data_IF_724627738908
#
_entry.id   IF_724627738908
#
_cell.length_a   1.000
_cell.length_b   1.000
_cell.length_c   1.000
_cell.angle_alpha   90.00
_cell.angle_beta   90.00
_cell.angle_gamma   90.00
#
_symmetry.space_group_name_H-M   'P 1'
#
loop_
_entity.id
_entity.type
_entity.pdbx_description
1 polymer ?
#
# COMPACT_ATOMS: atom_id res chain seq x y z
N UNK A 1 75.70 -27.32 55.64
CA UNK A 1 75.20 -25.92 55.97
C UNK A 1 75.67 -24.99 55.29
N UNK A 2 75.54 -24.44 53.59
CA UNK A 2 75.82 -23.25 53.43
C UNK A 2 74.79 -22.46 52.91
N UNK A 3 74.55 -21.32 53.21
CA UNK A 3 73.72 -20.22 53.25
C UNK A 3 73.82 -19.67 52.17
N UNK A 4 72.78 -19.30 51.25
CA UNK A 4 73.03 -18.52 49.78
C UNK A 4 72.33 -17.19 49.85
N UNK A 5 72.94 -16.08 50.14
CA UNK A 5 72.47 -15.15 50.18
C UNK A 5 71.96 -14.52 48.65
N UNK A 6 70.49 -14.62 48.61
CA UNK A 6 70.10 -13.65 47.32
C UNK A 6 69.56 -12.21 47.52
N UNK A 7 70.58 -11.65 46.50
CA UNK A 7 70.41 -9.82 46.20
C UNK A 7 69.26 -9.70 45.37
N UNK A 8 67.97 -9.11 45.54
CA UNK A 8 67.45 -8.39 45.17
C UNK A 8 67.60 -7.17 44.18
N UNK A 9 67.77 -7.12 43.00
CA UNK A 9 67.96 -5.93 42.70
C UNK A 9 66.50 -4.64 42.15
N UNK A 10 65.89 -4.01 42.74
CA UNK A 10 64.72 -2.89 42.54
C UNK A 10 65.00 -2.29 41.20
N UNK A 11 64.34 -2.90 40.16
CA UNK A 11 64.26 -1.95 38.95
C UNK A 11 63.64 -0.59 39.01
N UNK A 12 63.88 0.14 38.95
CA UNK A 12 62.51 1.60 38.93
C UNK A 12 62.52 1.98 37.72
N UNK A 13 61.12 1.37 37.66
CA UNK A 13 60.83 1.90 35.53
C UNK A 13 59.92 3.29 36.00
N UNK A 14 60.81 4.12 35.29
CA UNK A 14 60.35 5.80 35.23
C UNK A 14 59.36 5.27 33.85
N UNK A 15 58.04 5.89 34.56
CA UNK A 15 57.41 5.95 33.04
C UNK A 15 57.38 7.66 32.75
N UNK A 16 57.64 8.09 31.75
CA UNK A 16 57.50 9.02 30.87
C UNK A 16 56.17 9.03 30.42
N UNK A 17 55.32 9.99 30.66
CA UNK A 17 53.70 10.56 30.91
C UNK A 17 54.19 10.71 29.35
N UNK A 18 53.70 10.53 27.92
CA UNK A 18 53.55 10.64 26.92
C UNK A 18 51.90 11.57 26.83
N UNK A 19 52.06 12.88 26.11
CA UNK A 19 50.91 13.80 26.58
C UNK A 19 50.18 13.48 25.43
N UNK A 20 48.63 12.93 25.70
CA UNK A 20 47.74 12.47 25.03
C UNK A 20 47.07 13.26 24.23
N UNK A 21 47.64 13.29 22.96
CA UNK A 21 46.39 13.69 21.37
C UNK A 21 45.19 13.82 21.64
N UNK A 22 44.11 14.39 22.14
CA UNK A 22 42.84 14.75 22.38
C UNK A 22 42.79 15.06 20.71
N UNK A 23 42.59 13.36 20.02
CA UNK A 23 41.55 13.74 19.01
C UNK A 23 40.18 14.27 18.98
N UNK A 24 40.18 15.42 18.05
CA UNK A 24 39.02 16.27 17.79
C UNK A 24 37.91 15.56 17.34
N UNK A 25 37.33 14.63 17.60
CA UNK A 25 36.55 14.30 17.30
C UNK A 25 35.18 14.92 16.60
N UNK A 26 35.42 15.69 15.52
CA UNK A 26 34.36 16.49 15.03
C UNK A 26 33.48 15.75 14.83
N UNK A 27 31.63 15.46 15.48
CA UNK A 27 31.11 15.02 15.47
C UNK A 27 30.50 15.26 13.59
N UNK A 28 30.08 14.06 12.87
CA UNK A 28 30.08 13.97 11.97
C UNK A 28 28.54 14.67 11.65
N UNK A 29 28.84 15.75 10.49
CA UNK A 29 27.14 16.15 10.68
C UNK A 29 26.17 14.94 9.76
N UNK A 30 25.02 15.28 10.40
CA UNK A 30 24.04 14.50 10.51
C UNK A 30 23.65 14.07 8.82
N UNK A 31 23.29 12.84 7.98
CA UNK A 31 23.34 12.98 6.58
C UNK A 31 22.32 13.51 6.35
N UNK A 32 22.05 14.25 4.84
CA UNK A 32 21.04 15.06 4.77
C UNK A 32 19.66 14.07 4.53
N UNK A 33 18.44 15.20 4.94
CA UNK A 33 17.18 14.60 5.16
C UNK A 33 16.76 13.57 3.70
N UNK A 34 16.13 12.75 3.45
CA UNK A 34 15.91 11.42 2.34
C UNK A 34 15.51 12.82 1.57
N UNK A 35 15.16 12.23 0.16
CA UNK A 35 14.42 13.56 -0.81
C UNK A 35 13.24 13.11 -1.37
N UNK A 36 12.56 14.21 -1.11
CA UNK A 36 11.01 14.00 -1.91
C UNK A 36 10.76 13.44 -2.83
N UNK A 37 10.08 12.67 -2.94
CA UNK A 37 9.53 12.15 -4.07
C UNK A 37 7.45 12.33 -4.33
N UNK A 38 7.37 11.54 -5.73
CA UNK A 38 5.88 11.56 -5.64
C UNK A 38 5.54 10.11 -6.02
N UNK A 39 4.40 9.79 -5.92
CA UNK A 39 3.59 8.48 -6.24
C UNK A 39 2.37 9.01 -6.70
N UNK A 40 1.57 7.93 -7.81
CA UNK A 40 0.27 8.11 -8.61
C UNK A 40 -0.51 6.96 -8.05
N UNK A 41 -1.73 6.95 -7.75
CA UNK A 41 -3.17 6.13 -7.43
C UNK A 41 -4.12 6.39 -8.07
N UNK A 42 -4.30 5.45 -8.76
CA UNK A 42 -6.04 5.60 -9.46
C UNK A 42 -6.60 4.55 -9.24
N UNK A 43 -7.70 4.01 -9.84
CA UNK A 43 -8.54 2.76 -9.51
C UNK A 43 -10.00 3.00 -10.10
N UNK A 44 -10.59 1.55 -10.07
CA UNK A 44 -11.71 1.77 -11.05
C UNK A 44 -12.32 2.36 -12.25
N UNK A 45 -11.07 1.80 -12.91
CA UNK A 45 -11.08 1.97 -14.86
C UNK A 45 -9.88 0.88 -15.33
N UNK A 46 -10.12 1.20 -16.48
CA UNK A 46 -11.77 1.79 -17.61
C UNK A 46 -12.35 0.89 -17.32
N UNK A 47 -13.47 1.10 -17.48
CA UNK A 47 -14.90 0.18 -17.02
C UNK A 47 -15.58 -0.41 -18.71
N UNK A 48 -15.70 0.56 -19.74
CA UNK A 48 -16.11 0.16 -21.08
C UNK A 48 -14.99 0.68 -21.97
N UNK A 49 -15.24 0.01 -23.21
CA UNK A 49 -14.69 0.27 -24.26
C UNK A 49 -14.57 2.38 -24.61
N UNK A 50 -15.52 2.56 -24.67
CA UNK A 50 -15.68 4.18 -24.31
C UNK A 50 -14.99 4.94 -23.68
N UNK A 51 -14.18 4.48 -22.29
CA UNK A 51 -13.47 4.66 -21.42
C UNK A 51 -12.08 4.81 -22.27
N UNK A 52 -11.43 3.59 -23.01
CA UNK A 52 -10.18 3.43 -23.50
C UNK A 52 -9.23 4.55 -23.81
N UNK A 53 -10.12 5.69 -24.60
CA UNK A 53 -9.02 6.47 -25.20
C UNK A 53 -8.64 7.74 -24.01
N UNK A 54 -9.80 7.79 -23.11
CA UNK A 54 -9.46 8.53 -21.82
C UNK A 54 -8.57 7.97 -20.81
N UNK A 55 -8.35 6.67 -20.41
CA UNK A 55 -7.36 5.87 -20.12
C UNK A 55 -6.14 5.54 -20.30
N UNK A 56 -6.09 5.65 -21.63
CA UNK A 56 -4.29 6.08 -22.46
C UNK A 56 -4.17 7.27 -22.01
N UNK A 57 -4.58 8.29 -22.33
CA UNK A 57 -4.57 9.54 -21.89
C UNK A 57 -4.20 10.08 -20.45
N UNK A 58 -4.75 8.92 -19.38
CA UNK A 58 -4.16 8.82 -18.23
C UNK A 58 -2.92 8.34 -18.23
N UNK A 59 -2.45 7.42 -18.59
CA UNK A 59 -1.24 6.71 -18.35
C UNK A 59 -0.48 7.70 -19.33
N UNK A 60 -0.14 8.47 -20.26
CA UNK A 60 0.39 8.96 -20.89
C UNK A 60 0.50 10.46 -20.02
N UNK A 61 -0.13 11.00 -18.95
CA UNK A 61 -0.21 12.12 -18.25
C UNK A 61 0.72 11.64 -17.31
N UNK A 62 0.53 10.24 -16.52
CA UNK A 62 1.50 9.59 -15.35
C UNK A 62 2.67 9.11 -16.01
N UNK A 63 2.96 8.50 -17.10
CA UNK A 63 4.29 9.07 -17.36
C UNK A 63 5.07 10.59 -17.69
N UNK A 64 4.15 11.63 -18.02
CA UNK A 64 4.52 13.07 -18.07
C UNK A 64 5.03 13.32 -16.43
N UNK A 65 4.59 12.72 -15.71
CA UNK A 65 4.67 13.29 -14.21
C UNK A 65 5.94 12.89 -13.59
N UNK A 66 6.31 11.13 -13.97
CA UNK A 66 8.02 10.48 -13.78
C UNK A 66 7.54 10.29 -12.27
N UNK A 67 6.39 9.71 -11.64
CA UNK A 67 6.44 9.16 -10.47
C UNK A 67 7.09 8.43 -9.92
N UNK A 68 7.73 7.95 -8.86
CA UNK A 68 8.78 6.91 -8.51
C UNK A 68 8.07 5.74 -7.90
N UNK A 69 6.64 5.68 -8.34
CA UNK A 69 6.05 4.34 -8.52
C UNK A 69 4.54 4.59 -9.04
N UNK A 70 3.27 3.83 -9.45
CA UNK A 70 2.15 3.73 -9.56
C UNK A 70 1.97 2.84 -9.21
N UNK A 71 -0.04 3.12 -8.20
CA UNK A 71 -0.49 2.19 -8.02
C UNK A 71 -2.25 2.03 -8.24
N UNK A 72 -2.67 1.40 -9.11
CA UNK A 72 -3.95 0.32 -9.35
C UNK A 72 -4.70 0.06 -8.20
N UNK A 73 -5.60 0.88 -7.73
CA UNK A 73 -6.45 0.41 -6.15
C UNK A 73 -7.67 -0.12 -6.76
N UNK A 74 -7.66 -1.64 -7.79
CA UNK A 74 -8.10 -2.38 -8.35
C UNK A 74 -9.60 -1.74 -9.07
N UNK A 75 -10.69 -2.70 -9.59
CA UNK A 75 -11.64 -2.63 -10.69
C UNK A 75 -11.42 -1.97 -11.82
N UNK A 76 -10.84 -3.18 -13.04
CA UNK A 76 -10.05 -2.41 -13.74
C UNK A 76 -11.28 -3.12 -14.75
N UNK A 77 -12.54 -3.64 -14.34
CA UNK A 77 -13.65 -3.51 -15.76
C UNK A 77 -14.72 -2.97 -14.68
N UNK A 78 -16.19 -3.02 -15.34
CA UNK A 78 -17.10 -2.80 -15.27
C UNK A 78 -17.29 -4.16 -14.18
N UNK A 79 -18.31 -4.27 -12.92
CA UNK A 79 -18.97 -5.54 -12.22
C UNK A 79 -19.45 -6.35 -13.13
N UNK A 80 -20.70 -5.98 -13.62
CA UNK A 80 -21.44 -6.55 -14.84
C UNK A 80 -20.88 -6.70 -16.30
N UNK A 81 -19.22 -6.32 -16.31
CA UNK A 81 -19.07 -6.77 -17.69
C UNK A 81 -18.76 -8.30 -18.08
N UNK A 82 -18.97 -8.95 -19.34
CA UNK A 82 -18.43 -10.13 -18.98
C UNK A 82 -16.81 -10.05 -19.19
N UNK A 83 -16.30 -11.38 -17.94
CA UNK A 83 -14.89 -11.18 -17.55
C UNK A 83 -14.05 -12.21 -18.87
N UNK A 84 -12.88 -11.56 -19.64
CA UNK A 84 -12.27 -12.14 -20.66
C UNK A 84 -10.66 -12.52 -20.39
N UNK A 85 -9.90 -13.58 -20.54
CA UNK A 85 -8.84 -13.43 -20.41
C UNK A 85 -7.79 -12.87 -20.86
N UNK A 86 -9.09 -12.05 -22.26
CA UNK A 86 -7.88 -11.40 -23.11
C UNK A 86 -7.82 -9.82 -22.47
N UNK A 87 -9.06 -9.72 -22.02
CA UNK A 87 -8.78 -8.16 -21.35
C UNK A 87 -7.79 -7.97 -20.06
N UNK A 88 -8.18 -9.50 -19.35
CA UNK A 88 -6.83 -9.34 -18.14
C UNK A 88 -5.58 -9.16 -18.65
N UNK A 89 -5.16 -9.35 -20.08
CA UNK A 89 -3.97 -9.36 -20.91
C UNK A 89 -3.39 -8.10 -21.35
N UNK A 90 -4.41 -7.32 -21.66
CA UNK A 90 -4.70 -5.70 -22.74
C UNK A 90 -4.68 -4.90 -20.80
N UNK A 91 -5.22 -5.24 -20.05
CA UNK A 91 -5.02 -4.44 -18.59
C UNK A 91 -3.30 -4.44 -18.11
N UNK A 92 -2.79 -5.79 -17.93
CA UNK A 92 -1.43 -6.20 -17.83
C UNK A 92 -0.67 -4.88 -19.05
N UNK A 93 -0.83 -5.78 -19.99
CA UNK A 93 -0.25 -4.46 -21.29
C UNK A 93 -0.08 -2.97 -20.87
N UNK A 94 -1.27 -2.34 -20.21
CA UNK A 94 -1.61 -0.87 -19.83
C UNK A 94 -0.37 -0.47 -18.93
N UNK A 95 -0.64 -1.31 -17.81
CA UNK A 95 -0.14 -1.10 -16.61
C UNK A 95 1.29 -1.67 -17.08
N UNK A 96 1.97 -2.32 -17.79
CA UNK A 96 3.42 -2.25 -18.23
C UNK A 96 4.09 -0.99 -19.51
N UNK A 97 2.79 -0.27 -20.13
CA UNK A 97 3.27 0.71 -20.24
C UNK A 97 4.03 2.11 -19.61
N UNK A 98 3.80 1.72 -18.77
CA UNK A 98 3.71 2.78 -17.32
C UNK A 98 5.26 2.91 -17.23
N UNK A 99 6.09 4.27 -17.58
CA UNK A 99 7.76 3.78 -17.72
C UNK A 99 8.24 3.64 -16.21
N UNK A 100 7.33 4.00 -15.29
CA UNK A 100 8.06 3.63 -13.43
C UNK A 100 7.17 1.96 -12.81
N UNK A 101 7.33 1.90 -11.94
CA UNK A 101 7.42 0.62 -11.01
C UNK A 101 5.21 0.74 -10.86
N UNK A 102 4.95 0.02 -11.13
CA UNK A 102 3.41 -0.35 -10.71
C UNK A 102 3.09 -1.72 -10.14
N UNK A 103 2.52 -1.13 -9.16
CA UNK A 103 1.66 -2.34 -8.20
C UNK A 103 0.55 -1.96 -8.39
N UNK A 104 -0.58 -3.26 -7.91
CA UNK A 104 -1.66 -3.58 -7.96
C UNK A 104 -2.34 -4.40 -7.06
N UNK A 105 -3.66 -3.96 -6.80
CA UNK A 105 -4.11 -5.24 -5.68
C UNK A 105 -5.71 -5.19 -6.38
N UNK A 106 -6.28 -6.40 -6.57
CA UNK A 106 -7.69 -6.73 -6.97
C UNK A 106 -8.91 -5.82 -6.86
N UNK A 107 -9.95 -5.25 -7.38
CA UNK A 107 -10.88 -5.45 -7.11
C UNK A 107 -11.98 -6.08 -7.03
N UNK A 108 -13.13 -6.05 -6.63
CA UNK A 108 -14.42 -6.92 -6.93
C UNK A 108 -14.68 -7.17 -7.87
N UNK A 109 -14.84 -6.50 -8.86
CA UNK A 109 -14.45 -6.36 -10.50
C UNK A 109 -14.25 -7.38 -10.84
N UNK A 110 -12.70 -7.96 -10.57
CA UNK A 110 -12.43 -8.69 -11.24
C UNK A 110 -12.70 -10.10 -11.18
N UNK A 111 -13.30 -9.90 -9.90
CA UNK A 111 -13.27 -11.70 -9.47
C UNK A 111 -15.06 -11.88 -8.60
N UNK A 112 -14.88 -11.41 -7.85
CA UNK A 112 -16.44 -11.70 -7.15
C UNK A 112 -17.52 -11.55 -7.77
N UNK A 113 -17.35 -10.29 -8.57
CA UNK A 113 -19.10 -10.18 -9.32
C UNK A 113 -19.20 -10.76 -10.48
N UNK A 114 -18.08 -10.98 -10.80
CA UNK A 114 -18.12 -12.63 -11.76
C UNK A 114 -19.20 -13.24 -12.19
N UNK A 115 -19.81 -13.66 -10.69
CA UNK A 115 -21.22 -14.07 -10.39
C UNK A 115 -22.26 -13.73 -11.11
N UNK A 116 -22.54 -12.69 -11.73
CA UNK A 116 -23.12 -11.75 -12.32
C UNK A 116 -23.36 -12.07 -13.35
N UNK A 117 -22.14 -12.42 -14.11
CA UNK A 117 -22.41 -13.11 -15.25
C UNK A 117 -22.25 -14.52 -15.50
N UNK A 118 -22.38 -15.32 -14.43
CA UNK A 118 -22.48 -17.06 -14.49
C UNK A 118 -21.29 -17.98 -13.98
N UNK A 119 -20.12 -16.47 -14.06
CA UNK A 119 -18.90 -17.15 -13.76
C UNK A 119 -18.55 -17.75 -12.05
N UNK A 120 -17.53 -18.48 -11.82
CA UNK A 120 -16.89 -19.01 -10.71
C UNK A 120 -16.28 -17.73 -10.09
N UNK A 121 -16.16 -16.82 -9.08
CA UNK A 121 -15.47 -16.26 -8.29
C UNK A 121 -13.75 -16.65 -8.09
N UNK A 122 -13.68 -17.55 -7.54
CA UNK A 122 -12.55 -18.86 -7.23
C UNK A 122 -11.41 -18.68 -8.33
N UNK A 123 -11.86 -19.37 -9.55
CA UNK A 123 -11.96 -19.11 -10.97
C UNK A 123 -10.72 -18.44 -11.93
N UNK A 124 -11.71 -17.23 -11.15
CA UNK A 124 -11.47 -16.11 -11.76
C UNK A 124 -10.01 -14.96 -10.78
N UNK A 125 -10.44 -15.96 -9.45
CA UNK A 125 -9.48 -14.77 -8.75
C UNK A 125 -8.08 -16.25 -9.04
N UNK A 126 -7.83 -16.74 -9.19
CA UNK A 126 -7.07 -17.90 -9.60
C UNK A 126 -6.30 -17.18 -11.22
N UNK A 127 -7.26 -16.54 -11.79
CA UNK A 127 -6.50 -16.12 -13.29
C UNK A 127 -6.47 -14.95 -12.91
N UNK A 128 -6.66 -14.18 -12.03
CA UNK A 128 -5.79 -12.24 -12.08
C UNK A 128 -4.54 -13.20 -11.35
N UNK A 129 -4.47 -13.65 -9.96
CA UNK A 129 -3.24 -14.23 -9.54
C UNK A 129 -2.53 -14.27 -10.43
N UNK A 130 -2.34 -15.55 -11.56
CA UNK A 130 -1.14 -16.01 -12.45
C UNK A 130 -1.27 -15.00 -13.38
N UNK A 131 -1.95 -13.46 -13.72
CA UNK A 131 -1.85 -12.63 -14.68
C UNK A 131 -0.73 -11.79 -13.98
N UNK A 132 -1.16 -11.55 -13.04
CA UNK A 132 -0.34 -10.21 -12.25
C UNK A 132 0.68 -10.35 -11.65
N UNK A 133 0.59 -11.12 -10.78
CA UNK A 133 1.28 -11.84 -9.24
C UNK A 133 2.10 -13.34 -9.29
N UNK A 134 2.49 -13.74 -10.71
CA UNK A 134 3.36 -14.51 -10.65
C UNK A 134 4.79 -14.67 -10.01
N UNK A 135 5.49 -13.19 -10.48
CA UNK A 135 6.35 -12.77 -9.67
C UNK A 135 6.44 -12.11 -8.06
N UNK A 136 7.52 -12.10 -7.91
CA UNK A 136 7.63 -11.02 -6.45
C UNK A 136 7.94 -9.93 -6.86
N UNK A 137 7.53 -9.15 -7.99
CA UNK A 137 8.20 -7.73 -8.68
C UNK A 137 6.91 -7.09 -8.96
N UNK A 138 6.96 -5.47 -9.05
CA UNK A 138 5.86 -4.89 -9.10
C UNK A 138 5.97 -5.29 -10.94
N UNK A 139 4.56 -4.39 -11.35
CA UNK A 139 4.26 -4.47 -13.12
C UNK A 139 5.37 -3.01 -13.67
N UNK A 140 4.96 -2.87 -14.71
CA UNK A 140 5.58 -1.22 -15.65
C UNK A 140 6.57 -1.95 -15.76
N UNK A 141 7.70 -1.17 -17.17
CA UNK A 141 8.62 -0.96 -17.69
C UNK A 141 9.69 -1.41 -16.40
N UNK A 142 9.75 -0.91 -15.64
CA UNK A 142 10.99 -0.65 -15.03
C UNK A 142 10.49 -1.28 -13.84
N UNK A 143 10.41 -2.61 -13.38
CA UNK A 143 9.90 -3.17 -12.20
C UNK A 143 10.67 -3.18 -10.90
N UNK A 144 10.26 -2.94 -10.09
CA UNK A 144 11.27 -3.08 -8.37
C UNK A 144 10.82 -4.53 -7.95
N UNK A 145 11.68 -5.26 -7.02
CA UNK A 145 11.15 -6.62 -6.00
C UNK A 145 10.54 -5.89 -5.20
N UNK A 146 9.58 -6.91 -4.84
CA UNK A 146 8.43 -6.67 -4.01
C UNK A 146 8.36 -7.76 -2.86
N UNK A 147 8.40 -7.59 -1.69
CA UNK A 147 7.84 -8.59 -0.60
C UNK A 147 6.74 -8.95 -0.78
N UNK A 148 6.14 -10.24 -0.91
CA UNK A 148 4.93 -10.33 -1.06
C UNK A 148 4.44 -11.73 0.25
N UNK A 149 3.28 -11.76 0.22
CA UNK A 149 2.74 -12.48 1.32
C UNK A 149 2.70 -13.72 0.83
N UNK A 150 3.15 -14.56 -0.44
CA UNK A 150 4.04 -15.33 -0.57
C UNK A 150 4.97 -16.66 0.28
N UNK A 151 5.81 -15.59 0.97
CA UNK A 151 6.76 -16.11 2.21
C UNK A 151 6.09 -16.06 3.44
N UNK A 152 5.11 -16.21 3.64
CA UNK A 152 4.48 -16.39 4.82
C UNK A 152 4.02 -17.86 4.72
N UNK A 153 4.54 -18.87 5.50
CA UNK A 153 4.15 -20.20 5.26
C UNK A 153 2.77 -20.56 5.61
N UNK A 154 1.69 -19.98 6.39
CA UNK A 154 0.58 -19.90 6.34
C UNK A 154 -0.27 -19.40 5.43
N UNK A 155 -0.11 -18.25 4.92
CA UNK A 155 -0.95 -17.41 4.10
C UNK A 155 -0.44 -17.52 2.64
N UNK A 156 0.66 -18.44 2.20
CA UNK A 156 1.36 -18.26 0.83
C UNK A 156 0.88 -18.39 -0.58
N UNK A 157 -0.30 -18.27 -0.21
CA UNK A 157 -1.62 -17.80 -1.42
C UNK A 157 -1.49 -16.76 -1.68
N UNK A 158 -1.99 -15.48 -0.72
CA UNK A 158 -2.10 -14.56 -1.05
C UNK A 158 -1.37 -13.62 -1.48
N UNK A 159 -0.41 -13.82 -2.95
CA UNK A 159 0.64 -13.30 -3.41
C UNK A 159 0.24 -11.80 -4.13
N UNK A 160 -1.19 -11.44 -4.07
CA UNK A 160 -1.19 -10.15 -4.34
C UNK A 160 -1.14 -8.97 -3.36
N UNK A 161 -1.00 -9.34 -2.03
CA UNK A 161 -0.41 -8.76 -0.62
C UNK A 161 1.13 -8.43 -0.67
N UNK A 162 1.18 -7.07 -1.09
CA UNK A 162 3.02 -6.98 -1.21
C UNK A 162 3.15 -5.78 -0.25
N UNK A 163 4.35 -5.38 -0.19
CA UNK A 163 5.48 -4.26 0.56
C UNK A 163 6.31 -4.11 0.01
N UNK A 164 6.90 -2.97 0.14
CA UNK A 164 7.72 -2.31 -0.21
C UNK A 164 8.35 -0.77 0.33
N UNK A 165 9.75 -0.37 0.25
CA UNK A 165 10.02 0.85 1.10
C UNK A 165 10.58 1.33 0.16
N UNK A 166 10.63 2.91 0.26
CA UNK A 166 11.45 4.06 -0.40
C UNK A 166 11.57 5.25 0.47
N UNK A 167 12.74 5.40 0.55
CA UNK A 167 13.27 6.61 1.39
C UNK A 167 13.04 6.81 2.62
N UNK A 168 12.72 5.39 3.34
CA UNK A 168 12.23 5.07 4.77
C UNK A 168 10.91 5.11 4.89
N UNK A 169 9.96 5.01 4.17
CA UNK A 169 8.44 5.12 4.03
C UNK A 169 8.21 4.01 4.20
N UNK A 170 7.01 2.92 4.25
CA UNK A 170 6.59 1.47 4.42
C UNK A 170 5.52 1.68 3.40
N UNK A 171 5.28 0.86 2.04
CA UNK A 171 4.26 1.10 1.60
C UNK A 171 3.72 -0.35 1.48
N UNK A 172 2.48 -0.58 1.54
CA UNK A 172 1.60 -2.33 1.04
C UNK A 172 0.34 -2.15 0.67
N UNK A 173 -0.07 -2.91 -0.77
CA UNK A 173 -0.83 -3.25 -0.84
C UNK A 173 -2.07 -4.15 -0.17
N UNK A 174 -2.79 -4.64 0.11
CA UNK A 174 -3.77 -5.03 0.95
C UNK A 174 -5.08 -5.96 0.42
N UNK A 175 -5.43 -6.93 -0.07
CA UNK A 175 -6.61 -7.43 -0.86
C UNK A 175 -8.10 -7.47 0.00
N UNK A 176 -8.70 -6.31 -0.24
CA UNK A 176 -9.61 -6.16 0.37
C UNK A 176 -10.40 -5.29 -0.75
N UNK A 177 -12.19 -5.87 -0.65
CA UNK A 177 -12.48 -5.83 -2.38
C UNK A 177 -13.75 -4.95 -1.79
N UNK A 178 -14.77 -3.98 -2.79
CA UNK A 178 -15.86 -3.88 -2.33
C UNK A 178 -17.03 -5.99 -2.17
N UNK A 179 -18.11 -5.10 -2.68
CA UNK A 179 -19.31 -5.97 -2.62
C UNK A 179 -19.20 -7.07 -1.16
N UNK A 180 -18.92 -6.23 0.36
CA UNK A 180 -18.57 -6.34 1.47
C UNK A 180 -17.46 -7.32 1.81
N UNK A 181 -16.75 -7.14 0.94
CA UNK A 181 -15.32 -8.15 1.03
C UNK A 181 -15.53 -9.11 0.62
N UNK A 182 -16.36 -10.02 0.06
CA UNK A 182 -16.70 -11.73 -0.35
C UNK A 182 -17.99 -12.14 0.86
N UNK A 183 -17.93 -11.15 1.61
CA UNK A 183 -18.56 -11.90 3.51
C UNK A 183 -20.06 -12.04 2.65
N UNK A 184 -20.73 -13.40 2.35
CA UNK A 184 -21.68 -13.67 2.05
C UNK A 184 -22.68 -14.63 3.11
N UNK A 185 -23.01 -14.69 3.97
CA UNK A 185 -23.39 -15.85 4.58
C UNK A 185 -24.32 -16.94 3.70
N UNK A 186 -24.66 -16.38 3.06
CA UNK A 186 -25.48 -17.27 1.86
C UNK A 186 -24.86 -18.45 1.28
N UNK A 187 -23.40 -18.24 0.96
CA UNK A 187 -22.99 -19.11 0.56
C UNK A 187 -21.32 -19.38 0.90
N UNK A 188 -21.50 -21.01 1.57
CA UNK A 188 -20.45 -21.20 2.39
C UNK A 188 -19.17 -21.48 2.04
N UNK A 189 -18.70 -21.08 0.15
CA UNK A 189 -17.82 -21.07 -0.71
C UNK A 189 -17.19 -19.67 -0.40
N UNK A 190 -17.77 -18.65 -0.86
CA UNK A 190 -17.51 -17.26 -0.44
C UNK A 190 -16.94 -17.06 1.17
N UNK A 191 -17.39 -17.34 1.97
CA UNK A 191 -17.43 -17.21 3.72
C UNK A 191 -15.90 -18.20 3.64
N UNK A 192 -15.87 -19.04 3.43
CA UNK A 192 -14.58 -19.83 3.35
C UNK A 192 -13.16 -18.70 3.01
N UNK A 193 -13.28 -18.31 1.75
CA UNK A 193 -12.37 -17.66 0.78
C UNK A 193 -12.22 -16.18 1.97
N UNK A 194 -13.20 -15.75 1.83
CA UNK A 194 -13.41 -14.44 2.74
C UNK A 194 -12.61 -14.51 4.07
N UNK A 195 -13.16 -15.60 5.29
CA UNK A 195 -12.02 -15.64 6.57
C UNK A 195 -10.92 -16.30 6.29
N UNK A 196 -10.38 -16.74 5.21
CA UNK A 196 -8.85 -17.19 5.13
C UNK A 196 -8.35 -15.59 4.74
N UNK A 197 -9.01 -14.99 3.71
CA UNK A 197 -7.75 -13.46 3.08
C UNK A 197 -8.54 -12.87 4.28
N UNK A 198 -9.28 -12.62 4.95
CA UNK A 198 -9.13 -11.47 6.32
C UNK A 198 -8.12 -12.00 7.21
N UNK A 199 -8.25 -13.03 7.55
CA UNK A 199 -6.81 -13.29 8.67
C UNK A 199 -5.55 -13.03 7.82
N UNK A 200 -5.48 -13.28 6.42
CA UNK A 200 -4.24 -12.89 5.75
C UNK A 200 -3.68 -11.74 6.14
N UNK A 201 -4.67 -11.23 4.84
CA UNK A 201 -5.17 -9.22 5.62
C UNK A 201 -4.77 -8.71 7.04
N UNK A 202 -4.69 -9.51 8.03
CA UNK A 202 -4.73 -9.12 9.32
C UNK A 202 -3.59 -9.30 9.97
N UNK A 203 -2.52 -10.62 9.43
CA UNK A 203 -1.89 -10.97 9.64
C UNK A 203 -0.43 -9.81 8.69
N UNK A 204 -0.53 -9.60 7.38
CA UNK A 204 -0.08 -9.01 6.40
C UNK A 204 -0.05 -7.32 7.29
N UNK A 205 -1.27 -6.71 7.58
CA UNK A 205 -1.08 -5.63 8.00
C UNK A 205 0.10 -5.20 9.11
N UNK A 206 -0.40 -6.16 10.49
CA UNK A 206 0.46 -6.43 11.71
C UNK A 206 1.58 -6.55 11.16
N UNK A 207 2.09 -7.82 10.34
CA UNK A 207 3.87 -7.41 9.77
C UNK A 207 4.25 -6.02 8.79
N UNK A 208 3.51 -5.55 8.29
CA UNK A 208 3.65 -4.50 7.65
C UNK A 208 4.05 -3.31 9.07
N UNK A 209 2.98 -3.20 9.69
CA UNK A 209 3.57 -2.10 10.72
C UNK A 209 4.91 -2.19 11.67
N UNK A 210 5.09 -3.79 11.63
CA UNK A 210 5.86 -4.52 12.51
C UNK A 210 7.39 -3.77 12.15
N UNK A 211 7.58 -3.91 10.64
CA UNK A 211 8.49 -3.56 9.80
C UNK A 211 9.02 -1.84 9.98
N UNK A 212 7.72 -1.20 9.75
CA UNK A 212 7.34 0.44 10.05
C UNK A 212 8.37 0.69 11.52
N UNK A 213 7.53 -0.08 12.22
CA UNK A 213 8.24 0.11 13.49
C UNK A 213 10.12 -0.20 13.76
N UNK A 214 10.25 -1.55 13.28
CA UNK A 214 11.85 -1.78 13.06
C UNK A 214 12.29 -0.81 12.61
N UNK A 215 12.02 -0.34 11.25
CA UNK A 215 12.87 0.20 10.65
C UNK A 215 13.05 1.72 10.74
N UNK A 216 11.81 2.28 11.97
CA UNK A 216 11.60 3.72 11.97
C UNK A 216 11.01 4.68 11.36
N UNK A 217 10.36 3.96 10.47
CA UNK A 217 9.73 4.91 9.21
C UNK A 217 8.89 5.77 9.74
N UNK A 218 9.10 6.72 8.85
CA UNK A 218 8.04 8.11 9.32
C UNK A 218 6.54 7.91 8.73
N UNK A 219 6.16 6.74 8.28
CA UNK A 219 5.38 6.90 7.67
C UNK A 219 4.72 5.47 6.98
N UNK A 220 3.83 5.22 7.04
CA UNK A 220 3.12 3.86 6.51
C UNK A 220 1.90 4.66 5.50
N UNK A 221 1.92 3.87 3.91
CA UNK A 221 0.65 3.69 3.34
C UNK A 221 0.17 2.71 2.74
N UNK A 222 -1.26 2.41 3.12
CA UNK A 222 -1.63 0.79 2.39
C UNK A 222 -2.87 1.39 1.62
N UNK A 223 -2.73 0.31 0.34
CA UNK A 223 -3.60 0.38 -0.89
C UNK A 223 -4.43 -0.71 -1.05
N UNK A 224 -5.35 -0.37 -1.42
CA UNK A 224 -6.88 -1.45 -1.09
C UNK A 224 -7.40 -0.85 -2.19
N UNK A 225 -8.73 -1.43 -2.34
CA UNK A 225 -10.39 -1.56 -3.41
C UNK A 225 -11.29 -0.91 -3.02
N UNK A 226 -11.60 -1.63 -1.52
CA UNK A 226 -12.98 -1.15 -1.45
C UNK A 226 -13.01 0.05 -0.60
N UNK A 227 -14.60 0.66 -0.33
CA UNK A 227 -14.53 1.66 0.84
C UNK A 227 -15.15 1.10 1.80
N UNK A 228 -14.19 0.99 3.21
CA UNK A 228 -14.87 0.11 4.27
C UNK A 228 -15.44 0.90 5.33
N UNK A 229 -15.08 1.87 5.12
CA UNK A 229 -15.50 2.95 6.07
C UNK A 229 -17.25 4.47 5.90
N UNK A 230 -18.01 2.87 5.38
CA UNK A 230 -18.98 3.25 5.12
C UNK A 230 -20.10 3.21 6.37
N UNK A 231 -21.38 3.56 6.11
CA UNK A 231 -22.20 2.91 7.46
C UNK A 231 -22.75 1.90 7.54
N UNK A 232 -22.38 0.72 8.34
CA UNK A 232 -23.11 -0.96 8.39
C UNK A 232 -24.11 -0.43 7.96
N UNK A 233 -24.19 -1.89 6.83
CA UNK A 233 -26.17 -2.41 6.72
C UNK A 233 -26.68 -2.98 7.67
N UNK A 234 -27.90 -2.39 8.11
CA UNK A 234 -28.53 -3.22 9.52
C UNK A 234 -29.04 -4.66 8.88
N UNK A 235 -28.68 -5.55 9.94
CA UNK A 235 -28.74 -6.69 9.95
C UNK A 235 -28.28 -7.65 9.01
N UNK A 236 -26.88 -6.85 8.30
CA UNK A 236 -25.95 -7.67 7.50
C UNK A 236 -24.41 -7.59 7.93
N UNK A 237 -23.89 -8.84 8.09
CA UNK A 237 -22.67 -9.01 9.02
C UNK A 237 -21.70 -7.89 7.72
N UNK A 238 -20.46 -6.98 8.52
CA UNK A 238 -19.43 -6.54 7.63
C UNK A 238 -18.27 -7.12 7.65
N UNK A 239 -17.88 -7.06 6.19
CA UNK A 239 -16.78 -8.07 5.96
C UNK A 239 -15.59 -6.83 6.14
N UNK A 240 -15.53 -5.93 6.43
CA UNK A 240 -15.01 -4.73 6.85
C UNK A 240 -13.86 -5.15 8.48
N UNK A 241 -15.00 -5.40 9.12
CA UNK A 241 -14.73 -5.51 10.70
C UNK A 241 -13.61 -5.85 11.40
N UNK A 242 -12.85 -6.88 10.88
CA UNK A 242 -11.70 -6.85 11.38
C UNK A 242 -10.53 -6.32 11.05
N UNK A 243 -10.45 -6.16 9.15
CA UNK A 243 -9.86 -5.33 8.42
C UNK A 243 -9.51 -3.86 9.59
N UNK A 244 -10.83 -3.27 9.81
CA UNK A 244 -10.63 -1.79 10.72
C UNK A 244 -10.27 -1.81 11.55
N UNK A 245 -10.71 -2.82 12.53
CA UNK A 245 -10.09 -3.05 13.50
C UNK A 245 -8.65 -3.15 13.63
N UNK A 246 -7.90 -3.90 13.21
CA UNK A 246 -6.79 -4.36 13.03
C UNK A 246 -5.62 -2.86 12.31
N UNK A 247 -6.23 -2.18 11.25
CA UNK A 247 -5.82 -0.93 10.71
C UNK A 247 -5.91 0.04 12.14
N UNK A 248 -7.12 0.02 12.48
CA UNK A 248 -6.89 0.90 14.11
C UNK A 248 -6.07 0.91 14.74
N UNK A 249 -5.64 -0.54 15.00
CA UNK A 249 -5.08 -0.86 16.46
C UNK A 249 -3.56 -0.77 16.39
N UNK A 250 -3.00 -0.82 14.51
CA UNK A 250 -2.31 -0.80 14.49
C UNK A 250 -1.24 0.71 13.92
N UNK A 251 -2.49 1.49 13.29
CA UNK A 251 -1.96 2.65 13.38
C UNK A 251 -2.19 3.59 14.43
N UNK A 252 -2.89 3.25 14.88
CA UNK A 252 -2.99 4.11 16.68
C UNK A 252 -1.55 3.71 17.65
N UNK A 253 -1.15 2.13 17.52
CA UNK A 253 0.27 1.79 17.77
C UNK A 253 1.36 2.83 17.37
N UNK A 254 1.16 2.75 16.33
CA UNK A 254 2.12 3.24 15.57
C UNK A 254 2.84 4.76 15.20
N UNK A 255 1.79 5.62 15.53
CA UNK A 255 1.37 7.29 16.03
C UNK A 255 2.08 7.99 15.11
N UNK A 256 2.68 7.35 13.81
CA UNK A 256 3.02 8.25 12.95
C UNK A 256 1.93 8.31 11.57
N UNK A 257 2.34 9.04 10.51
CA UNK A 257 1.13 9.17 9.55
C UNK A 257 0.84 7.95 8.86
N UNK A 258 0.07 7.50 8.63
CA UNK A 258 -0.58 6.65 8.29
C UNK A 258 -1.45 6.54 6.86
N UNK A 259 -1.38 6.92 5.66
CA UNK A 259 -2.05 7.04 4.25
C UNK A 259 -2.66 5.44 4.34
N UNK A 260 -4.15 5.58 3.80
CA UNK A 260 -5.07 4.80 3.56
C UNK A 260 -5.80 4.92 1.94
N UNK A 261 -4.88 4.31 1.19
CA UNK A 261 -5.27 4.96 -0.34
C UNK A 261 -6.25 3.68 -0.78
N UNK A 262 -7.65 3.85 -1.58
CA UNK A 262 -8.45 3.47 -2.21
C UNK A 262 -9.71 3.69 -3.23
N UNK A 263 -10.30 3.23 -3.96
CA UNK A 263 -11.40 3.42 -5.22
C UNK A 263 -12.99 3.26 -4.60
N UNK A 264 -13.27 2.54 -5.45
CA UNK A 264 -14.97 1.75 -5.44
C UNK A 264 -15.85 2.93 -5.39
N UNK A 265 -15.77 4.22 -4.81
CA UNK A 265 -17.24 4.69 -4.88
C UNK A 265 -17.12 5.98 -6.20
N UNK A 266 -15.79 5.87 -6.90
CA UNK A 266 -15.24 6.77 -7.79
C UNK A 266 -15.51 8.39 -7.42
N UNK A 267 -14.91 8.84 -6.46
CA UNK A 267 -14.91 10.21 -5.72
C UNK A 267 -13.92 10.63 -5.46
N UNK A 268 -13.21 11.47 -5.33
CA UNK A 268 -11.54 11.78 -5.24
C UNK A 268 -12.49 12.56 -3.62
N UNK A 269 -11.56 12.01 -3.00
CA UNK A 269 -11.95 12.99 -1.23
C UNK A 269 -10.89 12.11 -0.56
N UNK A 270 -10.37 13.21 0.28
CA UNK A 270 -8.93 13.29 1.37
C UNK A 270 -9.48 14.13 2.41
N UNK A 271 -9.70 13.09 3.42
CA UNK A 271 -10.35 13.20 4.83
C UNK A 271 -9.40 13.00 6.02
N UNK A 272 -9.27 13.56 6.65
CA UNK A 272 -8.40 13.50 8.72
C UNK A 272 -9.12 14.48 9.63
N UNK A 273 -9.02 13.98 10.12
CA UNK A 273 -8.85 12.56 10.90
C UNK A 273 -10.02 11.51 10.55
N UNK A 274 -9.61 10.27 10.71
CA UNK A 274 -10.25 8.90 10.52
C UNK A 274 -10.91 8.73 11.97
N UNK A 275 -12.48 8.62 11.56
CA UNK A 275 -12.97 7.57 12.79
C UNK A 275 -12.95 6.62 12.66
N UNK A 276 -13.05 5.51 12.67
CA UNK A 276 -12.74 4.08 12.74
C UNK A 276 -14.18 3.04 12.89
N UNK A 277 -15.04 3.82 13.84
CA UNK A 277 -16.33 3.17 14.25
C UNK A 277 -16.86 4.72 14.77
N UNK A 278 -18.19 4.28 14.60
CA UNK A 278 -19.15 5.61 15.40
C UNK A 278 -18.91 6.11 16.51
N UNK A 279 -18.25 5.22 17.54
CA UNK A 279 -18.20 5.37 19.18
C UNK A 279 -16.83 5.92 19.05
N UNK A 280 -15.80 4.98 18.05
CA UNK A 280 -14.46 5.85 18.62
C UNK A 280 -14.06 7.07 18.80
N UNK A 281 -12.79 7.48 19.25
CA UNK A 281 -12.56 9.04 18.92
C UNK A 281 -11.72 8.48 17.22
N UNK A 282 -11.47 9.89 16.94
CA UNK A 282 -10.82 9.73 15.35
C UNK A 282 -9.35 9.84 15.53
N UNK A 283 -8.62 9.39 14.68
CA UNK A 283 -6.79 8.92 14.75
C UNK A 283 -6.73 10.23 14.01
N UNK A 284 -5.64 11.21 14.40
CA UNK A 284 -5.41 12.75 14.24
C UNK A 284 -4.09 12.15 13.34
N UNK A 285 -3.48 11.22 13.15
CA UNK A 285 -2.64 10.16 12.30
C UNK A 285 -2.70 9.62 11.01
N UNK A 286 -4.36 9.15 10.80
CA UNK A 286 -4.97 9.03 9.91
C UNK A 286 -5.30 9.61 8.73
N UNK A 287 -4.97 9.70 7.50
CA UNK A 287 -5.36 10.38 6.08
C UNK A 287 -6.06 9.28 5.33
N UNK A 288 -7.28 9.24 5.16
CA UNK A 288 -8.07 8.59 3.92
C UNK A 288 -8.00 9.36 2.39
N UNK A 289 -7.71 8.63 1.75
CA UNK A 289 -7.74 9.28 0.36
C UNK A 289 -8.16 7.84 -1.01
N UNK A 290 -9.56 8.75 -1.07
CA UNK A 290 -10.15 7.83 -2.02
C UNK A 290 -10.03 8.60 -3.44
N UNK A 291 -9.82 7.31 -4.80
CA UNK A 291 -9.18 8.11 -5.95
C UNK A 291 -10.85 8.72 -6.78
N UNK A 292 -10.43 8.64 -8.00
CA UNK A 292 -11.46 8.90 -8.99
C UNK A 292 -11.58 7.76 -9.94
N UNK A 293 -12.42 7.62 -10.77
CA UNK A 293 -13.23 6.27 -11.07
C UNK A 293 -13.33 6.51 -12.84
N UNK A 294 -14.36 5.55 -13.23
CA UNK A 294 -14.32 5.61 -15.03
C UNK A 294 -15.27 6.64 -15.21
N UNK A 295 -16.28 7.17 -14.55
CA UNK A 295 -16.79 8.38 -14.94
C UNK A 295 -15.86 9.51 -15.29
N UNK A 296 -14.65 10.02 -14.28
CA UNK A 296 -13.63 11.32 -14.78
C UNK A 296 -12.94 10.52 -15.42
N UNK A 297 -11.48 9.34 -14.88
CA UNK A 297 -10.49 9.13 -15.58
C UNK A 297 -9.69 10.04 -15.18
N UNK A 298 -9.54 10.06 -14.19
CA UNK A 298 -8.77 11.11 -13.60
C UNK A 298 -7.86 10.33 -12.19
N UNK A 299 -6.59 10.56 -11.91
CA UNK A 299 -5.73 9.76 -10.71
C UNK A 299 -5.82 11.21 -9.67
N UNK A 300 -5.14 10.50 -8.74
CA UNK A 300 -3.77 11.33 -7.39
C UNK A 300 -3.06 11.09 -7.18
N UNK A 301 -2.10 12.26 -7.12
CA UNK A 301 -0.79 12.73 -7.32
C UNK A 301 -0.49 12.69 -5.70
N UNK A 302 0.46 12.24 -4.78
CA UNK A 302 0.60 11.86 -3.64
C UNK A 302 2.30 12.49 -3.84
N UNK A 303 2.66 13.77 -2.98
CA UNK A 303 3.91 14.04 -2.66
C UNK A 303 4.54 13.73 -1.34
N UNK A 304 5.30 12.91 -1.10
CA UNK A 304 5.85 12.14 0.02
C UNK A 304 7.61 12.98 0.48
N UNK A 305 7.07 13.33 1.86
CA UNK A 305 8.25 14.26 2.56
C UNK A 305 9.13 13.87 3.70
N UNK A 306 9.53 12.39 3.62
CA UNK A 306 10.07 11.48 4.73
C UNK A 306 10.34 12.52 5.95
N UNK A 307 10.66 13.81 5.72
CA UNK A 307 11.22 14.67 6.77
C UNK A 307 10.54 15.59 7.34
N UNK A 308 8.79 16.14 6.77
CA UNK A 308 7.82 16.44 7.23
C UNK A 308 7.07 15.42 7.94
N UNK A 309 6.41 16.50 9.32
CA UNK A 309 5.27 15.53 10.36
C UNK A 309 4.31 14.78 9.25
N UNK A 310 3.73 15.17 7.93
CA UNK A 310 2.86 15.27 7.81
C UNK A 310 2.66 14.05 6.69
N UNK A 311 4.30 13.41 5.97
CA UNK A 311 4.96 12.99 5.57
C UNK A 311 3.99 12.91 3.95
N UNK A 312 2.72 13.14 3.64
CA UNK A 312 2.23 12.93 2.69
C UNK A 312 0.81 13.67 2.51
N UNK A 313 1.31 14.50 1.44
CA UNK A 313 0.86 15.48 0.84
C UNK A 313 -0.08 15.15 -0.70
N UNK A 314 -1.30 15.07 -0.61
CA UNK A 314 -2.41 14.50 -1.66
C UNK A 314 -2.88 15.63 -2.80
N UNK A 315 -3.15 15.34 -3.89
CA UNK A 315 -4.02 15.68 -4.78
C UNK A 315 -4.18 15.41 -5.93
N UNK A 316 -5.04 16.14 -6.60
CA UNK A 316 -6.24 15.85 -7.56
C UNK A 316 -4.79 15.80 -9.01
N UNK A 317 -4.73 14.59 -9.71
CA UNK A 317 -3.68 14.69 -10.81
C UNK A 317 -4.78 14.29 -12.22
N UNK A 318 -5.06 15.81 -12.40
CA UNK A 318 -6.48 16.17 -13.79
C UNK A 318 -5.81 15.86 -15.00
N UNK A 319 -6.29 14.84 -15.90
CA UNK A 319 -5.93 14.83 -17.21
C UNK A 319 -6.60 15.50 -18.10
N UNK A 320 -5.80 16.65 -19.07
CA UNK A 320 -6.48 17.36 -19.85
C UNK A 320 -7.12 16.59 -21.32
N UNK A 321 -8.58 17.10 -21.12
CA UNK A 321 -9.14 16.38 -22.39
C UNK A 321 -9.99 14.97 -21.50
N UNK A 322 -9.62 14.71 -20.53
CA UNK A 322 -10.96 13.68 -19.95
C UNK A 322 -12.12 14.51 -18.83
N UNK A 323 -13.19 13.71 -19.12
CA UNK A 323 -14.38 14.55 -18.05
C UNK A 323 -14.04 15.44 -17.26
N UNK A 324 -14.28 17.02 -17.24
CA UNK A 324 -14.23 17.74 -15.44
C UNK A 324 -14.65 16.49 -14.28
N UNK A 325 -14.35 16.19 -12.98
CA UNK A 325 -14.81 15.68 -11.72
C UNK A 325 -16.11 16.86 -11.66
N UNK A 326 -17.48 15.72 -11.24
CA UNK A 326 -18.46 16.87 -10.79
C UNK A 326 -18.39 16.86 -9.35
N UNK A 327 -17.63 17.73 -8.61
CA UNK A 327 -17.05 18.47 -7.27
C UNK A 327 -18.62 18.08 -6.84
N UNK A 328 -18.88 17.69 -5.13
CA UNK A 328 -20.06 18.30 -4.44
C UNK A 328 -19.78 19.35 -4.29
N UNK A 329 -21.11 20.17 -4.75
CA UNK A 329 -21.59 21.35 -4.46
C UNK A 329 -21.57 20.80 -2.68
N UNK A 330 -20.86 21.97 -2.39
CA UNK A 330 -21.15 22.38 -0.86
C UNK A 330 -22.64 22.45 -0.40
N UNK A 331 -22.72 22.20 0.40
CA UNK A 331 -24.13 22.18 1.36
C UNK A 331 -23.96 23.15 2.11
#
# INVERSE_FOLDING_TARGET
MRLALAVFTSLVAVFAAVPGYAADTKKAAPPPPPPRFSFVAFGCMPYTEANFPGYERLLAEINRHRPAFTVHCGDTKAGAAEPTEAFLLQVRDWFNSIDGPVMYTPGDNEWTDVHRTGHDPLVWLDKVRKTYFSEERSLGRRPIPLVTQRRDPTFSKFVENARWSRDGVVFATVHVVGSNNNCDPKSPTAMAEFRERDAANAAWIRATFAEARATNAPGVALFFQAQPLGRPVAGRESGFTQFLATVEEEARAFARPVMLVHADEHRYRLEEPIRFRPDAEPLANVTRLETFGAGDLHAVIVTVDPASPQVFLAGPLLVPGNPLPILPRKK
#
